data_IF_264780115444
#
_entry.id   IF_264780115444
#
_cell.length_a   1.000
_cell.length_b   1.000
_cell.length_c   1.000
_cell.angle_alpha   90.00
_cell.angle_beta   90.00
_cell.angle_gamma   90.00
#
_symmetry.space_group_name_H-M   'P 1'
#
loop_
_entity.id
_entity.type
_entity.pdbx_description
1 polymer ?
#
# COMPACT_ATOMS: atom_id res chain seq x y z
N UNK A 1 -10.83 -42.81 -10.21
CA UNK A 1 -10.01 -41.97 -9.26
C UNK A 1 -9.10 -40.98 -9.98
N UNK A 2 -10.39 -39.99 -10.74
CA UNK A 2 -9.27 -38.80 -11.48
C UNK A 2 -9.52 -37.30 -10.96
N UNK A 3 -10.43 -36.86 -10.20
CA UNK A 3 -10.90 -36.18 -10.20
C UNK A 3 -10.13 -34.81 -8.76
N UNK A 4 -9.88 -35.81 -8.06
CA UNK A 4 -8.46 -35.00 -6.90
C UNK A 4 -7.42 -33.90 -7.53
N UNK A 5 -6.93 -34.88 -8.18
CA UNK A 5 -5.81 -33.69 -9.16
C UNK A 5 -6.32 -32.45 -9.88
N UNK A 6 -7.66 -32.36 -10.32
CA UNK A 6 -7.69 -31.02 -10.86
C UNK A 6 -7.93 -29.90 -9.89
N UNK A 7 -8.59 -29.90 -8.48
CA UNK A 7 -8.84 -28.83 -7.75
C UNK A 7 -7.16 -28.44 -6.81
N UNK A 8 -5.93 -29.29 -6.80
CA UNK A 8 -4.90 -28.77 -6.07
C UNK A 8 -3.95 -27.64 -7.11
N UNK A 9 -4.04 -27.90 -8.64
CA UNK A 9 -3.49 -26.85 -9.22
C UNK A 9 -4.39 -25.27 -9.75
N UNK A 10 -5.74 -25.59 -10.09
CA UNK A 10 -6.14 -24.70 -9.80
C UNK A 10 -5.99 -23.47 -8.77
N UNK A 11 -6.08 -24.02 -7.72
CA UNK A 11 -5.79 -23.33 -6.30
C UNK A 11 -4.19 -23.03 -6.35
N UNK A 12 -3.50 -23.70 -6.93
CA UNK A 12 -1.73 -23.41 -7.10
C UNK A 12 -1.50 -22.17 -8.25
N UNK A 13 -2.66 -22.30 -9.57
CA UNK A 13 -2.01 -21.42 -10.74
C UNK A 13 -2.96 -20.07 -10.27
N UNK A 14 -4.02 -19.88 -9.75
CA UNK A 14 -4.22 -18.47 -8.95
C UNK A 14 -3.63 -18.18 -7.76
N UNK A 15 -2.98 -18.66 -6.83
CA UNK A 15 -1.68 -18.59 -6.08
C UNK A 15 -0.74 -17.60 -6.52
N UNK A 16 -0.11 -18.25 -7.89
CA UNK A 16 0.68 -17.75 -8.18
C UNK A 16 0.60 -16.58 -9.04
N UNK A 17 -0.64 -16.56 -9.56
CA UNK A 17 -1.08 -15.41 -10.17
C UNK A 17 -1.65 -13.84 -9.87
N UNK A 18 -1.92 -14.39 -8.67
CA UNK A 18 -1.92 -12.99 -7.54
C UNK A 18 -0.68 -12.80 -7.16
N UNK A 19 0.20 -13.75 -7.06
CA UNK A 19 1.58 -13.31 -6.22
C UNK A 19 2.59 -12.83 -7.16
N UNK A 20 2.06 -13.13 -8.78
CA UNK A 20 2.96 -12.53 -9.94
C UNK A 20 2.24 -11.43 -10.18
N UNK A 21 0.89 -10.75 -10.52
CA UNK A 21 -0.02 -9.65 -10.72
C UNK A 21 0.45 -8.49 -9.74
N UNK A 22 0.38 -9.35 -7.90
CA UNK A 22 0.61 -8.66 -6.93
C UNK A 22 2.49 -8.04 -6.85
N UNK A 23 3.13 -8.64 -7.36
CA UNK A 23 4.70 -8.60 -7.54
C UNK A 23 4.62 -7.69 -8.77
N UNK A 24 4.32 -7.44 -10.05
CA UNK A 24 4.07 -6.57 -11.12
C UNK A 24 3.63 -5.38 -10.91
N UNK A 25 2.65 -5.15 -10.07
CA UNK A 25 2.10 -4.05 -8.86
C UNK A 25 2.81 -3.50 -8.54
N UNK A 26 3.41 -4.34 -7.28
CA UNK A 26 4.62 -4.13 -6.49
C UNK A 26 5.57 -3.32 -7.28
N UNK A 27 6.30 -4.04 -8.10
CA UNK A 27 7.68 -3.61 -9.47
C UNK A 27 6.88 -2.30 -9.81
N UNK A 28 5.61 -2.21 -10.55
CA UNK A 28 5.78 -0.90 -11.40
C UNK A 28 5.62 0.48 -10.01
N UNK A 29 4.83 -0.26 -8.90
CA UNK A 29 4.59 0.85 -7.94
C UNK A 29 5.92 1.48 -7.05
N UNK A 30 6.75 0.47 -6.82
CA UNK A 30 8.04 0.84 -6.53
C UNK A 30 8.86 1.97 -6.94
N UNK A 31 9.15 1.50 -8.61
CA UNK A 31 9.23 2.70 -9.55
C UNK A 31 9.44 4.21 -9.16
N UNK A 32 7.86 4.41 -9.16
CA UNK A 32 7.03 5.49 -8.65
C UNK A 32 7.29 5.84 -7.37
N UNK A 33 7.34 4.97 -6.50
CA UNK A 33 6.76 5.03 -4.90
C UNK A 33 7.86 5.76 -4.91
N UNK A 34 9.11 6.26 -4.81
CA UNK A 34 10.08 6.53 -4.00
C UNK A 34 10.09 8.12 -4.07
N UNK A 35 9.14 8.53 -4.34
CA UNK A 35 8.26 10.20 -4.20
C UNK A 35 8.08 10.43 -2.64
N UNK A 36 8.87 11.61 -2.17
CA UNK A 36 8.27 12.32 -1.02
C UNK A 36 6.70 12.55 -0.89
N UNK A 37 6.57 11.83 0.22
CA UNK A 37 5.26 12.56 1.33
C UNK A 37 5.22 13.94 1.30
N UNK A 38 5.62 14.72 0.95
CA UNK A 38 5.97 15.82 1.52
C UNK A 38 4.90 16.88 0.49
N UNK A 39 4.68 16.48 -0.49
CA UNK A 39 3.91 17.16 -1.35
C UNK A 39 2.58 16.53 -2.33
N UNK A 40 2.19 15.41 -0.72
CA UNK A 40 0.84 14.93 -0.65
C UNK A 40 -0.66 15.42 0.08
N UNK A 41 -0.11 17.03 -0.02
CA UNK A 41 -1.53 17.54 1.38
C UNK A 41 -1.85 17.23 2.47
N UNK A 42 -0.33 16.38 3.02
CA UNK A 42 -1.19 15.94 4.33
C UNK A 42 -1.01 17.08 5.67
N UNK A 43 -1.79 17.11 6.62
CA UNK A 43 -2.22 17.93 7.54
C UNK A 43 -0.72 17.82 8.03
N UNK A 44 -0.24 19.00 8.91
CA UNK A 44 1.14 19.16 9.63
C UNK A 44 1.43 17.90 10.93
N UNK A 45 0.35 17.74 11.40
CA UNK A 45 0.41 16.69 12.43
C UNK A 45 0.61 15.21 11.59
N UNK A 46 -0.14 14.75 10.78
CA UNK A 46 0.26 13.97 10.03
C UNK A 46 1.58 13.84 9.21
N UNK A 47 1.63 14.61 8.77
CA UNK A 47 2.94 14.58 7.97
C UNK A 47 4.24 14.20 8.75
N UNK A 48 4.50 15.31 9.98
CA UNK A 48 5.25 14.97 11.12
C UNK A 48 5.18 14.02 11.81
N UNK A 49 3.98 13.05 11.63
CA UNK A 49 4.29 11.47 12.71
C UNK A 49 5.11 10.90 11.32
N UNK A 50 4.33 10.93 10.78
CA UNK A 50 4.67 9.51 9.38
C UNK A 50 6.32 10.10 8.86
N UNK A 51 6.90 11.44 9.11
CA UNK A 51 8.23 11.83 9.24
C UNK A 51 9.24 11.40 9.81
N UNK A 52 8.93 11.45 11.11
CA UNK A 52 9.45 10.91 12.77
C UNK A 52 9.21 9.69 12.82
N UNK A 53 8.72 8.88 12.62
CA UNK A 53 8.66 7.12 12.38
C UNK A 53 9.43 6.89 10.97
N UNK A 54 9.88 7.59 10.31
CA UNK A 54 11.20 7.21 9.55
C UNK A 54 9.67 7.15 7.76
N UNK A 55 8.95 7.48 7.70
CA UNK A 55 7.96 7.18 6.50
C UNK A 55 7.91 8.36 5.96
N UNK A 56 8.77 8.17 4.48
CA UNK A 56 8.96 9.56 4.34
C UNK A 56 8.38 9.23 2.48
N UNK A 57 8.25 8.43 2.08
CA UNK A 57 7.99 7.88 0.54
C UNK A 57 6.31 7.73 0.13
N UNK A 58 5.73 7.60 -0.74
CA UNK A 58 4.90 6.97 -0.49
C UNK A 58 4.71 5.66 -0.71
N UNK A 59 5.66 4.41 -1.36
CA UNK A 59 6.48 3.59 -0.84
C UNK A 59 6.40 3.06 0.63
N UNK A 60 6.59 3.61 1.57
CA UNK A 60 7.07 3.26 2.86
C UNK A 60 5.65 3.25 3.62
N UNK A 61 4.53 4.34 3.18
CA UNK A 61 3.69 3.82 3.26
C UNK A 61 2.40 2.71 2.68
N UNK A 62 2.77 2.42 1.59
CA UNK A 62 1.88 1.61 0.95
C UNK A 62 2.68 0.00 1.20
N UNK A 63 3.68 0.05 1.76
CA UNK A 63 4.23 -1.24 2.86
C UNK A 63 3.79 -1.35 3.92
N UNK A 64 3.56 -0.03 4.78
CA UNK A 64 3.57 -0.38 6.04
C UNK A 64 1.48 -0.88 6.17
N UNK A 65 1.78 -1.84 7.10
CA UNK A 65 0.33 -2.38 7.49
C UNK A 65 -0.14 -1.59 8.16
N UNK A 66 -1.63 -1.35 8.22
CA UNK A 66 -2.56 -0.57 9.09
C UNK A 66 -2.96 -0.32 10.47
N UNK A 67 -2.09 -1.97 11.11
CA UNK A 67 -1.82 -2.04 12.50
C UNK A 67 -0.85 -1.32 12.64
N UNK A 68 0.49 -1.34 12.17
CA UNK A 68 1.90 -0.35 12.57
C UNK A 68 1.44 1.06 12.17
N UNK A 69 0.58 1.84 10.97
CA UNK A 69 0.28 2.82 11.12
C UNK A 69 -0.55 3.15 12.31
N UNK A 70 -1.13 2.12 12.85
CA UNK A 70 -2.15 2.67 14.14
C UNK A 70 -1.32 3.19 15.53
N UNK A 71 -0.02 2.32 15.43
CA UNK A 71 1.29 2.17 16.45
C UNK A 71 2.17 3.31 16.64
N UNK A 72 2.23 4.24 15.24
CA UNK A 72 2.59 5.38 15.16
C UNK A 72 2.42 6.43 16.42
N UNK A 73 3.06 6.95 16.98
CA UNK A 73 3.09 7.75 18.01
C UNK A 73 2.41 9.17 17.40
N UNK A 74 1.70 9.63 18.21
CA UNK A 74 0.59 10.44 17.20
C UNK A 74 -0.16 10.66 16.08
N UNK A 75 -0.25 9.47 15.44
CA UNK A 75 -1.57 9.39 14.80
C UNK A 75 -2.73 9.25 15.44
N UNK A 76 -3.63 9.82 14.99
CA UNK A 76 -4.86 9.42 15.56
C UNK A 76 -6.19 8.89 14.32
N UNK A 77 -7.48 8.32 15.07
CA UNK A 77 -8.06 7.80 13.83
C UNK A 77 -8.57 8.90 12.49
N UNK A 78 -8.38 10.43 12.80
CA UNK A 78 -8.23 11.27 12.05
C UNK A 78 -7.27 11.00 10.93
N UNK A 79 -6.01 11.52 12.03
CA UNK A 79 -4.39 10.87 10.69
C UNK A 79 -4.64 9.83 9.71
N UNK A 80 -4.98 8.52 10.54
CA UNK A 80 -5.37 7.18 9.69
C UNK A 80 -6.23 7.36 8.63
N UNK A 81 -7.45 7.84 8.69
CA UNK A 81 -8.79 8.44 7.84
C UNK A 81 -7.96 9.51 6.76
N UNK A 82 -7.45 10.10 6.78
CA UNK A 82 -6.17 11.02 6.10
C UNK A 82 -5.81 10.28 5.42
N UNK A 83 -4.69 9.99 5.73
CA UNK A 83 -3.67 8.72 5.30
C UNK A 83 -4.75 7.73 4.26
N UNK A 84 -5.49 7.47 4.64
CA UNK A 84 -6.11 6.42 3.42
C UNK A 84 -7.10 7.17 2.44
N UNK A 85 -7.42 8.42 2.75
CA UNK A 85 -8.12 9.28 1.89
C UNK A 85 -6.51 9.88 0.65
N UNK A 86 -5.81 9.75 0.76
CA UNK A 86 -4.72 10.48 -0.08
C UNK A 86 -4.14 9.67 -0.80
N UNK A 87 -4.10 8.06 -0.10
CA UNK A 87 -3.25 6.97 -0.80
C UNK A 87 -4.73 6.33 -1.98
N UNK A 88 -5.85 6.55 -1.51
CA UNK A 88 -6.88 6.28 -2.63
C UNK A 88 -7.44 7.13 -3.50
N UNK A 89 -6.72 8.41 -3.28
CA UNK A 89 -7.10 9.27 -4.36
C UNK A 89 -5.82 9.06 -5.58
N UNK A 90 -4.17 8.73 -4.86
CA UNK A 90 -3.81 8.89 -5.55
C UNK A 90 -3.50 7.40 -6.74
N UNK A 91 -3.82 6.08 -6.03
CA UNK A 91 -4.14 4.96 -7.07
C UNK A 91 -5.17 4.99 -8.11
N UNK A 92 -6.34 6.38 -7.67
CA UNK A 92 -7.43 6.63 -8.53
C UNK A 92 -6.60 7.47 -10.02
N UNK A 93 -5.56 8.29 -9.91
CA UNK A 93 -5.04 9.07 -10.30
C UNK A 93 -4.14 8.05 -11.58
N UNK A 94 -3.50 7.07 -10.88
CA UNK A 94 -2.81 6.29 -12.11
C UNK A 94 -3.82 5.41 -12.83
N UNK A 95 -4.90 4.73 -12.18
CA UNK A 95 -5.94 3.95 -12.82
C UNK A 95 -6.52 4.66 -14.39
N UNK A 96 -6.75 6.05 -14.41
CA UNK A 96 -6.84 6.63 -15.04
C UNK A 96 -6.12 7.53 -16.54
N UNK A 97 -5.02 6.95 -16.37
CA UNK A 97 -4.00 6.64 -17.57
C UNK A 97 -3.71 5.68 -18.01
#
# INVERSE_FOLDING_TARGET
>A
MAVILAKTNIHRQYKNQEESEHKILHTVYLSDGLESIEHLGFSTRTYNALVRSGRRTVSDLLQTPLGELREIRNLNSESIREIGIVLSNMKRQFKGK
#
